data_IF_282533235718
#
_entry.id   IF_282533235718
#
_cell.length_a   1.000
_cell.length_b   1.000
_cell.length_c   1.000
_cell.angle_alpha   90.00
_cell.angle_beta   90.00
_cell.angle_gamma   90.00
#
_symmetry.space_group_name_H-M   'P 1'
#
loop_
_entity.id
_entity.type
_entity.pdbx_description
1 polymer ?
#
# COMPACT_ATOMS: atom_id res chain seq x y z
N UNK A 1 77.60 86.16 45.54
CA UNK A 1 76.60 85.42 45.45
C UNK A 1 75.89 85.59 43.54
N UNK A 2 75.87 84.76 42.97
CA UNK A 2 75.36 83.32 42.65
C UNK A 2 75.62 83.07 41.30
N UNK A 3 76.82 83.36 40.53
CA UNK A 3 76.90 83.02 38.99
C UNK A 3 77.02 81.45 39.17
N UNK A 4 77.56 80.81 40.00
CA UNK A 4 78.35 79.43 40.69
C UNK A 4 76.60 78.39 40.79
N UNK A 5 75.77 78.94 41.57
CA UNK A 5 74.46 78.19 42.11
C UNK A 5 73.48 78.65 41.05
N UNK A 6 73.42 79.17 39.85
CA UNK A 6 72.75 79.33 38.62
C UNK A 6 73.19 77.77 37.79
N UNK A 7 74.87 77.58 37.88
CA UNK A 7 74.73 76.34 37.06
C UNK A 7 74.77 75.48 37.51
N UNK A 8 75.36 75.46 38.44
CA UNK A 8 74.99 74.19 39.69
C UNK A 8 72.91 73.62 39.42
N UNK A 9 72.16 74.47 39.45
CA UNK A 9 70.84 74.22 39.42
C UNK A 9 70.49 74.19 37.97
N UNK A 10 71.32 74.43 37.15
CA UNK A 10 70.76 74.01 35.55
C UNK A 10 71.30 72.26 34.95
N UNK A 11 72.44 72.41 36.18
CA UNK A 11 73.16 70.60 35.85
C UNK A 11 72.29 69.66 36.61
N UNK A 12 71.35 70.11 37.80
CA UNK A 12 70.75 69.51 39.25
C UNK A 12 69.39 68.64 38.12
N UNK A 13 68.61 70.18 37.63
CA UNK A 13 67.47 70.08 36.46
C UNK A 13 67.81 69.28 35.15
N UNK A 14 68.84 69.21 34.51
CA UNK A 14 69.41 68.74 33.76
C UNK A 14 69.38 67.03 34.01
N UNK A 15 70.06 66.50 34.94
CA UNK A 15 70.16 65.29 35.69
C UNK A 15 69.08 64.29 36.01
N UNK A 16 67.93 65.61 36.75
CA UNK A 16 66.19 65.17 37.36
C UNK A 16 66.16 64.80 36.12
N UNK A 17 65.54 65.83 35.04
CA UNK A 17 64.76 65.42 33.86
C UNK A 17 65.43 64.37 32.69
N UNK A 18 66.65 63.84 33.12
CA UNK A 18 67.33 62.83 32.37
C UNK A 18 66.57 61.29 33.48
N UNK A 19 66.76 61.08 34.67
CA UNK A 19 66.19 60.12 35.25
C UNK A 19 64.99 60.29 35.15
N UNK A 20 64.06 61.77 35.10
CA UNK A 20 62.69 61.76 35.25
C UNK A 20 62.13 60.73 33.92
N UNK A 21 63.02 61.66 32.57
CA UNK A 21 62.27 60.76 31.11
C UNK A 21 63.12 58.61 31.23
N UNK A 22 63.87 58.39 31.79
CA UNK A 22 64.12 56.74 31.92
C UNK A 22 63.19 56.34 32.88
N UNK A 23 62.57 56.81 34.20
CA UNK A 23 61.90 56.62 34.51
C UNK A 23 60.64 56.19 33.81
N UNK A 24 60.26 56.95 33.24
CA UNK A 24 58.65 57.42 32.11
C UNK A 24 58.84 56.13 31.09
N UNK A 25 60.07 55.56 30.70
CA UNK A 25 60.02 54.97 28.99
C UNK A 25 59.90 53.71 30.32
N UNK A 26 60.51 53.49 31.19
CA UNK A 26 60.63 52.18 31.58
C UNK A 26 59.34 52.05 32.16
N UNK A 27 58.60 52.69 32.73
CA UNK A 27 56.97 52.55 33.05
C UNK A 27 56.24 52.17 31.41
N UNK A 28 56.39 53.35 30.63
CA UNK A 28 55.87 53.09 29.31
C UNK A 28 56.10 51.71 28.30
N UNK A 29 57.50 50.86 28.61
CA UNK A 29 57.58 49.28 28.35
C UNK A 29 57.25 48.77 29.55
N UNK A 30 56.92 48.81 30.64
CA UNK A 30 56.41 47.94 31.55
C UNK A 30 55.22 47.84 31.08
N UNK A 31 54.38 48.72 31.28
CA UNK A 31 52.69 48.77 30.63
C UNK A 31 52.49 48.69 29.54
N UNK A 32 53.33 48.58 28.69
CA UNK A 32 53.38 48.00 27.22
C UNK A 32 53.50 46.19 26.92
N UNK A 33 54.29 46.13 27.89
CA UNK A 33 54.43 44.37 27.91
C UNK A 33 53.51 43.70 28.44
N UNK A 34 52.82 44.23 29.81
CA UNK A 34 52.11 43.89 30.63
C UNK A 34 50.77 43.82 29.43
N UNK A 35 50.54 45.12 29.04
CA UNK A 35 49.08 44.54 28.08
C UNK A 35 49.41 43.46 26.92
N UNK A 36 50.57 43.45 26.60
CA UNK A 36 50.36 42.48 25.49
C UNK A 36 50.08 41.19 25.97
N UNK A 37 51.15 41.12 27.02
CA UNK A 37 51.15 39.48 27.70
C UNK A 37 49.76 39.04 28.16
N UNK A 38 48.76 40.29 28.73
CA UNK A 38 47.46 39.99 29.36
C UNK A 38 46.43 39.99 27.91
N UNK A 39 46.98 40.27 26.89
CA UNK A 39 46.19 40.46 25.69
C UNK A 39 46.30 39.05 24.86
N UNK A 40 47.91 38.41 25.34
CA UNK A 40 47.89 36.95 24.48
C UNK A 40 47.59 35.88 25.67
N UNK A 41 47.50 36.12 26.32
CA UNK A 41 46.47 34.96 27.78
C UNK A 41 45.61 35.06 27.62
N UNK A 42 44.29 36.34 27.07
CA UNK A 42 43.00 36.56 27.10
C UNK A 42 42.48 35.97 25.70
N UNK A 43 43.73 35.83 24.79
CA UNK A 43 43.58 35.45 23.17
C UNK A 43 43.40 33.55 22.89
N UNK A 44 44.17 33.54 23.94
CA UNK A 44 45.01 31.71 24.60
C UNK A 44 43.54 31.63 24.86
N UNK A 45 43.19 31.95 26.44
CA UNK A 45 42.03 31.58 26.88
C UNK A 45 40.75 31.28 25.88
N UNK A 46 40.42 32.28 25.13
CA UNK A 46 39.24 32.37 24.58
C UNK A 46 39.22 31.61 23.42
N UNK A 47 40.60 31.19 22.70
CA UNK A 47 40.88 30.26 21.94
C UNK A 47 40.47 28.34 22.42
N UNK A 48 40.66 28.50 23.89
CA UNK A 48 40.95 27.46 24.00
C UNK A 48 39.32 27.22 25.14
N UNK A 49 38.65 28.47 25.03
CA UNK A 49 37.40 27.95 25.59
C UNK A 49 36.42 27.49 24.54
N UNK A 50 36.59 28.47 23.29
CA UNK A 50 36.12 28.29 21.89
C UNK A 50 36.19 26.69 21.13
N UNK A 51 37.64 26.56 21.39
CA UNK A 51 37.57 24.60 20.85
C UNK A 51 36.77 24.03 21.69
N UNK A 52 37.12 24.15 23.51
CA UNK A 52 36.40 23.31 24.06
C UNK A 52 34.79 23.14 24.03
N UNK A 53 34.24 24.71 23.47
CA UNK A 53 32.84 24.61 23.18
C UNK A 53 32.31 24.01 21.61
N UNK A 54 33.29 23.86 20.56
CA UNK A 54 32.99 23.07 19.53
C UNK A 54 33.86 21.33 19.88
N UNK A 55 33.74 20.92 20.73
CA UNK A 55 34.22 20.18 20.95
C UNK A 55 33.17 19.06 21.63
N UNK A 56 32.73 20.06 22.64
CA UNK A 56 31.34 19.66 23.63
C UNK A 56 30.05 19.73 22.94
N UNK A 57 30.36 20.70 21.37
CA UNK A 57 29.14 20.65 20.61
C UNK A 57 28.59 19.18 20.03
N UNK A 58 30.21 19.36 19.44
CA UNK A 58 29.66 18.36 18.22
C UNK A 58 29.83 17.17 19.04
N UNK A 59 30.39 16.41 20.15
CA UNK A 59 29.99 15.26 20.49
C UNK A 59 28.93 15.10 21.38
N UNK A 60 27.85 16.40 21.65
CA UNK A 60 26.67 16.14 21.88
C UNK A 60 25.64 15.95 20.38
N UNK A 61 26.00 16.42 19.40
CA UNK A 61 25.48 16.59 18.43
C UNK A 61 25.56 14.81 17.69
N UNK A 62 26.53 14.50 17.81
CA UNK A 62 27.32 12.78 17.37
C UNK A 62 26.06 11.84 18.51
N UNK A 63 26.44 12.56 19.85
CA UNK A 63 25.75 11.36 20.86
C UNK A 63 24.00 11.81 20.58
N UNK A 64 23.47 13.07 20.03
CA UNK A 64 21.88 13.21 19.50
C UNK A 64 21.79 12.33 18.29
N UNK A 65 22.70 12.69 17.10
CA UNK A 65 22.48 11.99 16.12
C UNK A 65 22.47 10.23 16.17
N UNK A 66 23.31 9.44 17.01
CA UNK A 66 23.19 7.98 17.27
C UNK A 66 22.11 8.04 18.21
N UNK A 67 21.54 8.39 18.78
CA UNK A 67 20.17 8.44 19.54
C UNK A 67 19.16 8.49 18.45
N UNK A 68 19.07 9.32 18.00
CA UNK A 68 18.06 9.28 17.50
C UNK A 68 17.95 8.99 16.11
N UNK A 69 19.33 7.90 15.18
CA UNK A 69 19.04 6.60 14.26
C UNK A 69 18.43 5.25 15.44
N UNK A 70 18.74 5.49 16.10
CA UNK A 70 18.91 3.97 17.26
C UNK A 70 17.01 3.94 17.92
N UNK A 71 16.74 4.80 18.16
CA UNK A 71 14.97 5.37 18.06
C UNK A 71 13.84 5.04 16.54
N UNK A 72 14.65 5.49 15.73
CA UNK A 72 14.36 5.32 14.28
C UNK A 72 14.52 3.78 13.75
N UNK A 73 15.95 3.53 13.84
CA UNK A 73 15.27 1.97 13.56
C UNK A 73 13.97 1.02 14.31
N UNK A 74 14.77 1.51 16.23
CA UNK A 74 13.58 0.66 16.53
C UNK A 74 11.81 0.74 15.94
N UNK A 75 11.70 2.01 15.99
CA UNK A 75 10.56 2.46 15.15
C UNK A 75 10.67 1.52 13.62
N UNK A 76 11.15 1.70 12.68
CA UNK A 76 11.10 1.39 11.65
C UNK A 76 10.92 -0.96 11.83
N UNK A 77 11.85 -1.35 13.04
CA UNK A 77 11.78 -2.65 13.07
C UNK A 77 10.55 -3.53 13.52
N UNK A 78 9.91 -1.88 14.77
CA UNK A 78 7.94 -2.37 14.71
C UNK A 78 7.02 -2.13 13.65
N UNK A 79 7.27 -1.01 12.98
CA UNK A 79 6.43 -1.02 11.69
C UNK A 79 7.01 -2.37 10.48
N UNK A 80 7.71 -2.88 10.78
CA UNK A 80 8.01 -4.09 9.39
C UNK A 80 7.33 -5.13 10.26
N UNK A 81 7.60 -5.32 11.41
CA UNK A 81 7.07 -6.79 12.14
C UNK A 81 5.30 -6.27 12.07
N UNK A 82 4.62 -5.16 12.13
CA UNK A 82 3.09 -4.44 11.67
C UNK A 82 2.85 -5.27 10.33
N UNK A 83 3.55 -4.95 9.52
CA UNK A 83 3.36 -4.87 8.67
C UNK A 83 3.57 -6.37 7.36
N UNK A 84 3.99 -7.12 8.68
CA UNK A 84 4.34 -8.91 8.58
C UNK A 84 3.32 -9.16 8.95
N UNK A 85 2.75 -8.89 9.92
CA UNK A 85 1.23 -9.48 10.63
C UNK A 85 0.22 -9.05 10.11
N UNK A 86 0.49 -8.11 9.50
CA UNK A 86 -0.72 -7.41 8.76
C UNK A 86 -0.95 -8.31 7.35
N UNK A 87 0.28 -8.46 6.64
CA UNK A 87 0.38 -8.87 5.10
C UNK A 87 -0.37 -10.33 5.69
N UNK A 88 0.31 -11.03 6.40
CA UNK A 88 -0.27 -12.48 7.16
C UNK A 88 -2.21 -12.21 7.03
N UNK A 89 -2.61 -11.50 8.01
CA UNK A 89 -3.85 -11.62 8.61
C UNK A 89 -4.70 -11.05 7.26
N UNK A 90 -4.06 -10.29 6.33
CA UNK A 90 -5.06 -9.65 4.90
C UNK A 90 -4.91 -11.13 4.07
N UNK A 91 -3.76 -12.10 3.66
CA UNK A 91 -3.61 -13.27 3.31
C UNK A 91 -4.76 -14.15 3.27
N UNK A 92 -4.49 -14.67 4.68
CA UNK A 92 -5.52 -15.50 5.56
C UNK A 92 -7.21 -15.42 5.23
N UNK A 93 -7.48 -13.77 5.45
CA UNK A 93 -8.67 -13.35 5.07
C UNK A 93 -9.23 -13.52 3.78
N UNK A 94 -8.65 -12.96 2.52
CA UNK A 94 -8.18 -13.26 1.27
C UNK A 94 -8.85 -14.87 0.54
N UNK A 95 -7.86 -15.13 1.06
CA UNK A 95 -8.01 -16.57 0.71
C UNK A 95 -9.32 -17.56 1.53
N UNK A 96 -9.56 -17.41 2.36
CA UNK A 96 -11.27 -17.15 3.20
C UNK A 96 -12.38 -17.42 2.35
N UNK A 97 -12.50 -15.79 2.00
CA UNK A 97 -13.54 -15.35 1.32
C UNK A 97 -13.39 -15.69 -0.64
N UNK A 98 -11.74 -15.62 -0.93
CA UNK A 98 -11.94 -16.50 -2.19
C UNK A 98 -12.48 -17.70 -2.13
N UNK A 99 -11.81 -18.74 -1.51
CA UNK A 99 -12.62 -19.88 -1.62
C UNK A 99 -14.03 -20.47 -1.51
N UNK A 100 -14.28 -19.30 -0.21
CA UNK A 100 -16.45 -19.06 -0.25
C UNK A 100 -16.72 -18.88 -1.33
N UNK A 101 -16.12 -17.86 -2.30
CA UNK A 101 -17.05 -17.69 -3.59
C UNK A 101 -16.78 -18.41 -4.71
N UNK A 102 -15.59 -19.36 -4.45
CA UNK A 102 -15.24 -20.45 -5.41
C UNK A 102 -16.44 -21.53 -5.11
N UNK A 103 -16.30 -22.02 -3.70
CA UNK A 103 -17.01 -23.14 -3.14
C UNK A 103 -18.75 -23.14 -3.81
N UNK A 104 -19.00 -21.48 -3.63
CA UNK A 104 -20.50 -21.23 -4.06
C UNK A 104 -20.77 -21.01 -5.58
N UNK A 105 -19.64 -20.87 -6.34
CA UNK A 105 -19.75 -20.97 -7.48
C UNK A 105 -19.83 -21.89 -8.18
N UNK A 106 -19.15 -22.95 -7.96
CA UNK A 106 -19.10 -24.30 -8.14
C UNK A 106 -20.39 -25.07 -7.89
N UNK A 107 -20.93 -24.64 -6.54
CA UNK A 107 -22.35 -25.37 -6.04
C UNK A 107 -23.49 -24.92 -6.96
N UNK A 108 -23.49 -23.59 -7.23
CA UNK A 108 -24.60 -23.33 -8.53
C UNK A 108 -24.52 -23.79 -9.85
N UNK A 109 -22.92 -23.81 -10.57
CA UNK A 109 -23.18 -24.72 -11.85
C UNK A 109 -23.31 -25.86 -11.53
N UNK A 110 -22.62 -26.75 -10.54
CA UNK A 110 -23.14 -28.50 -10.40
C UNK A 110 -24.85 -28.16 -10.08
N UNK A 111 -25.76 -27.39 -9.40
CA UNK A 111 -26.97 -28.05 -9.34
C UNK A 111 -28.06 -27.33 -10.84
N UNK A 112 -26.92 -26.25 -11.52
CA UNK A 112 -27.45 -25.99 -12.87
C UNK A 112 -27.29 -27.29 -13.70
N UNK A 113 -26.07 -28.15 -13.60
CA UNK A 113 -26.03 -29.14 -14.36
C UNK A 113 -26.70 -30.45 -14.11
N UNK A 114 -26.66 -30.59 -12.31
CA UNK A 114 -27.66 -31.64 -11.85
C UNK A 114 -29.64 -31.23 -12.64
N UNK A 115 -29.82 -30.25 -12.82
CA UNK A 115 -31.30 -30.20 -12.87
C UNK A 115 -31.47 -30.07 -14.08
N UNK A 116 -30.35 -29.80 -15.08
CA UNK A 116 -30.70 -29.91 -16.46
C UNK A 116 -30.62 -31.36 -17.17
N UNK A 117 -29.33 -32.17 -16.47
CA UNK A 117 -29.77 -33.67 -17.07
C UNK A 117 -30.95 -33.97 -16.33
N UNK A 118 -31.47 -33.94 -15.35
CA UNK A 118 -32.48 -34.34 -14.69
C UNK A 118 -33.93 -34.34 -15.91
N UNK A 119 -33.69 -33.33 -15.95
CA UNK A 119 -34.74 -32.66 -16.79
C UNK A 119 -34.78 -33.10 -18.19
N UNK A 120 -33.60 -33.67 -19.20
CA UNK A 120 -33.22 -33.63 -20.61
C UNK A 120 -33.42 -35.65 -20.02
N UNK A 121 -32.95 -36.37 -19.04
CA UNK A 121 -33.51 -37.69 -18.36
C UNK A 121 -35.09 -37.98 -18.67
N UNK A 122 -35.91 -36.80 -17.74
CA UNK A 122 -37.05 -37.17 -17.64
C UNK A 122 -38.12 -36.78 -19.10
N UNK A 123 -37.83 -35.47 -19.57
CA UNK A 123 -38.25 -35.34 -21.02
C UNK A 123 -38.04 -36.60 -21.70
N UNK A 124 -37.14 -36.99 -22.03
CA UNK A 124 -36.67 -38.41 -23.04
C UNK A 124 -37.41 -39.21 -22.38
N UNK A 125 -37.60 -39.73 -21.34
CA UNK A 125 -38.85 -40.71 -21.27
C UNK A 125 -39.72 -40.68 -21.56
N UNK A 126 -40.16 -39.01 -20.89
CA UNK A 126 -41.72 -38.66 -21.64
C UNK A 126 -41.92 -38.43 -23.56
N UNK A 127 -40.48 -38.14 -23.58
CA UNK A 127 -41.06 -38.51 -25.42
C UNK A 127 -40.97 -39.60 -25.88
N UNK A 128 -40.04 -40.12 -25.47
CA UNK A 128 -40.32 -41.79 -26.06
C UNK A 128 -41.53 -42.44 -26.20
N UNK A 129 -41.77 -42.56 -24.58
CA UNK A 129 -43.49 -42.85 -24.46
C UNK A 129 -44.48 -42.02 -25.32
N UNK A 130 -44.04 -40.64 -25.84
CA UNK A 130 -45.30 -39.72 -26.71
C UNK A 130 -44.78 -39.97 -28.36
N UNK A 131 -43.51 -40.63 -28.32
CA UNK A 131 -43.41 -40.93 -30.09
C UNK A 131 -44.44 -42.19 -30.22
N UNK A 132 -44.44 -43.15 -29.96
CA UNK A 132 -45.63 -44.21 -30.09
C UNK A 132 -46.59 -43.58 -30.43
N UNK A 133 -47.18 -43.01 -29.26
CA UNK A 133 -48.61 -42.12 -29.69
C UNK A 133 -48.94 -41.11 -30.67
N UNK A 134 -47.37 -40.45 -31.30
CA UNK A 134 -47.72 -39.33 -32.27
C UNK A 134 -47.50 -40.44 -33.58
N UNK A 135 -46.78 -41.91 -34.06
CA UNK A 135 -46.53 -42.17 -34.94
C UNK A 135 -47.80 -43.03 -35.52
N UNK A 136 -48.66 -43.50 -34.52
CA UNK A 136 -49.94 -44.02 -34.18
C UNK A 136 -50.93 -43.04 -34.85
N UNK A 137 -51.22 -41.54 -33.71
CA UNK A 137 -51.99 -39.89 -34.41
C UNK A 137 -51.65 -40.29 -35.80
N UNK A 138 -50.25 -40.31 -36.34
CA UNK A 138 -49.81 -39.85 -37.87
C UNK A 138 -50.34 -40.94 -38.30
N UNK A 139 -50.49 -41.89 -38.71
CA UNK A 139 -50.96 -43.00 -39.38
C UNK A 139 -52.56 -43.52 -39.55
N UNK A 140 -53.00 -42.53 -37.84
CA UNK A 140 -54.78 -42.72 -38.25
C UNK A 140 -55.18 -41.56 -38.92
N UNK A 141 -54.23 -40.45 -38.91
CA UNK A 141 -54.67 -39.31 -39.66
C UNK A 141 -54.05 -39.04 -40.96
N UNK A 142 -53.29 -40.19 -41.80
CA UNK A 142 -53.21 -40.55 -43.08
C UNK A 142 -53.80 -41.51 -43.77
N UNK A 143 -54.60 -42.03 -42.80
CA UNK A 143 -56.01 -42.89 -43.28
C UNK A 143 -56.82 -41.77 -42.75
N UNK A 144 -57.31 -41.32 -44.20
CA UNK A 144 -58.45 -39.84 -43.99
C UNK A 144 -59.68 -40.08 -43.55
N UNK A 145 -59.86 -40.24 -42.41
CA UNK A 145 -60.78 -40.86 -41.12
C UNK A 145 -61.59 -39.63 -40.71
N UNK A 146 -62.70 -39.37 -41.21
CA UNK A 146 -63.46 -38.28 -41.32
C UNK A 146 -65.05 -38.96 -40.32
N UNK A 147 -65.05 -38.35 -38.83
CA UNK A 147 -66.72 -38.31 -38.06
C UNK A 147 -67.78 -37.66 -38.93
N UNK A 148 -68.65 -39.20 -39.06
CA UNK A 148 -70.33 -38.65 -40.25
C UNK A 148 -70.78 -39.10 -39.02
N UNK A 149 -71.53 -38.08 -38.45
CA UNK A 149 -72.43 -38.35 -37.61
C UNK A 149 -71.86 -39.17 -36.09
N UNK A 150 -72.68 -40.35 -35.78
CA UNK A 150 -72.47 -41.60 -34.84
C UNK A 150 -71.16 -42.72 -34.97
N UNK A 151 -70.79 -42.34 -37.08
CA UNK A 151 -69.88 -43.35 -36.99
C UNK A 151 -68.44 -42.74 -37.78
N UNK A 152 -67.95 -44.05 -38.03
CA UNK A 152 -66.57 -43.42 -38.47
C UNK A 152 -66.63 -43.60 -39.99
N UNK A 153 -65.71 -42.69 -40.78
CA UNK A 153 -65.87 -42.93 -42.63
C UNK A 153 -64.58 -42.81 -43.06
N UNK A 154 -64.21 -43.69 -43.76
CA UNK A 154 -62.91 -43.86 -44.15
C UNK A 154 -63.30 -43.36 -45.75
N UNK A 155 -61.90 -42.78 -46.47
CA UNK A 155 -61.77 -42.55 -48.40
C UNK A 155 -60.91 -43.38 -48.48
N UNK A 156 -61.44 -44.55 -49.75
CA UNK A 156 -60.85 -45.21 -50.25
C UNK A 156 -60.64 -45.31 -51.41
N UNK A 157 -60.49 -44.06 -52.02
CA UNK A 157 -59.88 -43.68 -53.55
C UNK A 157 -59.06 -41.94 -53.51
N UNK A 158 -58.15 -42.16 -54.15
CA UNK A 158 -57.35 -41.23 -54.38
C UNK A 158 -57.89 -40.10 -55.16
N UNK A 159 -58.93 -39.70 -55.43
CA UNK A 159 -59.88 -38.91 -56.45
C UNK A 159 -60.64 -37.72 -55.45
N UNK A 160 -60.15 -36.48 -55.57
CA UNK A 160 -60.54 -35.30 -54.90
C UNK A 160 -61.84 -35.05 -54.15
N UNK A 161 -62.77 -36.26 -55.73
CA UNK A 161 -64.21 -35.86 -55.50
C UNK A 161 -65.17 -37.00 -55.21
N UNK A 162 -65.97 -37.23 -53.98
CA UNK A 162 -67.44 -37.48 -54.16
C UNK A 162 -67.42 -39.48 -53.74
N UNK A 163 -67.62 -39.48 -52.47
CA UNK A 163 -68.15 -40.60 -51.88
C UNK A 163 -67.27 -41.51 -50.96
N UNK A 164 -68.04 -41.01 -49.66
CA UNK A 164 -67.15 -41.46 -48.30
C UNK A 164 -68.22 -42.93 -48.16
N UNK A 165 -67.39 -43.60 -47.80
CA UNK A 165 -68.05 -45.11 -47.33
C UNK A 165 -68.09 -45.57 -45.57
N UNK A 166 -69.32 -46.20 -45.30
CA UNK A 166 -68.95 -46.43 -43.70
C UNK A 166 -68.13 -47.56 -43.33
N UNK A 167 -67.18 -47.32 -42.28
CA UNK A 167 -66.28 -48.35 -41.68
C UNK A 167 -67.11 -49.45 -41.17
N UNK A 168 -67.63 -50.68 -41.50
CA UNK A 168 -68.34 -51.62 -40.68
C UNK A 168 -67.27 -51.82 -39.50
N UNK A 169 -67.61 -52.05 -38.33
CA UNK A 169 -66.60 -52.58 -37.09
C UNK A 169 -66.89 -54.22 -37.83
N UNK A 170 -65.40 -54.65 -37.60
CA UNK A 170 -65.25 -56.24 -37.88
C UNK A 170 -65.85 -56.75 -36.60
N UNK A 171 -66.69 -57.28 -35.94
CA UNK A 171 -67.65 -57.77 -35.29
C UNK A 171 -66.43 -59.01 -34.68
N UNK A 172 -65.83 -59.00 -33.51
CA UNK A 172 -65.01 -60.06 -32.32
C UNK A 172 -65.80 -61.10 -32.64
N UNK A 173 -65.63 -62.12 -33.41
CA UNK A 173 -65.52 -63.50 -32.82
C UNK A 173 -64.64 -63.70 -31.80
#
# INVERSE_FOLDING_TARGET
>A
MNQDNLTNMQKEMSAFFYAFQKECSGLAKKVDSSLQQSLQMQRKELADIAAGSVEKGLEKAISRYNQTLYESNKSLGFKIQQLENSLEAVNRKHKQLVFKYWLGAVICLATIVISASYLLYHYKSAIDQNKLTAELTQKVNEADLRICGENLCAAVSSQKYGKYYLVKKRSAE
#
